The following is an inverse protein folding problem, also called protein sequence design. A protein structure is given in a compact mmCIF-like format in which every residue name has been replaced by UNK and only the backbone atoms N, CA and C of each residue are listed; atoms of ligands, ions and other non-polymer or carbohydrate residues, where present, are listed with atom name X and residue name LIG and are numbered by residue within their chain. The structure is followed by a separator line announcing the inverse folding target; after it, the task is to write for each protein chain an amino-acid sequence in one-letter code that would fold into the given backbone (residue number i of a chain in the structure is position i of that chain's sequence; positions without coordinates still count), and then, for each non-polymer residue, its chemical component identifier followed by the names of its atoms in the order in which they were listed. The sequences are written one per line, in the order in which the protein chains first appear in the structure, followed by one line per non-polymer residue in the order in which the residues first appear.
data_IF_087645319514
#
_entry.id   IF_087645319514
#
_cell.length_a   1.000
_cell.length_b   1.000
_cell.length_c   1.000
_cell.angle_alpha   90.00
_cell.angle_beta   90.00
_cell.angle_gamma   90.00
#
_symmetry.space_group_name_H-M   'P 1'
#
loop_
_entity.id
_entity.type
_entity.pdbx_description
1 polymer ?
#
# COMPACT_ATOMS: atom_id res chain seq x y z
N UNK A 1 47.36 25.10 -17.12
CA UNK A 1 46.30 24.94 -17.01
C UNK A 1 45.53 23.57 -16.68
N UNK A 2 45.49 23.34 -15.27
CA UNK A 2 45.21 22.22 -14.84
C UNK A 2 43.52 21.72 -15.14
N UNK A 3 43.15 20.81 -15.86
CA UNK A 3 41.94 20.75 -15.97
C UNK A 3 41.61 19.72 -14.66
N UNK A 4 40.65 20.93 -13.60
CA UNK A 4 40.02 19.80 -12.61
C UNK A 4 38.79 18.51 -13.37
N UNK A 5 39.51 17.32 -12.80
CA UNK A 5 38.13 16.54 -13.08
C UNK A 5 37.07 17.03 -12.85
N UNK A 6 35.37 16.80 -13.58
CA UNK A 6 34.32 16.79 -12.75
C UNK A 6 34.25 16.06 -11.28
N UNK A 7 34.08 16.66 -10.50
CA UNK A 7 33.62 15.70 -9.26
C UNK A 7 31.84 15.12 -9.34
N UNK A 8 31.92 13.92 -9.96
CA UNK A 8 30.42 13.61 -10.08
C UNK A 8 30.09 13.22 -8.42
N UNK A 9 29.11 14.22 -7.98
CA UNK A 9 28.12 14.02 -6.74
C UNK A 9 28.26 12.47 -6.57
N UNK A 10 28.55 11.59 -5.57
CA UNK A 10 27.78 10.36 -5.56
C UNK A 10 26.61 10.24 -4.91
N UNK A 11 25.99 9.52 -5.67
CA UNK A 11 24.29 9.25 -5.61
C UNK A 11 24.27 8.70 -4.37
N UNK A 12 23.00 9.53 -3.63
CA UNK A 12 23.45 9.10 -2.37
C UNK A 12 21.80 7.56 -2.12
N UNK A 13 22.53 6.93 -1.60
CA UNK A 13 21.83 5.75 -1.02
C UNK A 13 20.60 5.56 -0.58
N UNK A 14 19.53 4.86 -0.35
CA UNK A 14 18.53 4.50 0.35
C UNK A 14 17.77 3.02 0.27
N UNK A 15 17.11 3.39 1.22
CA UNK A 15 16.65 1.46 1.13
C UNK A 15 14.96 1.86 0.84
N UNK A 16 14.13 1.29 0.44
CA UNK A 16 12.83 1.31 0.83
C UNK A 16 11.83 -0.34 0.96
N UNK A 17 11.46 -0.11 1.93
CA UNK A 17 11.08 -1.59 2.51
C UNK A 17 9.42 -1.68 2.05
N UNK A 18 9.01 -2.53 1.11
CA UNK A 18 7.56 -2.83 0.38
C UNK A 18 7.10 -4.18 0.92
N UNK A 19 5.92 -4.70 0.90
CA UNK A 19 4.77 -5.58 1.24
C UNK A 19 4.36 -6.63 0.03
N UNK A 20 5.33 -6.65 -0.80
CA UNK A 20 4.89 -6.95 -2.15
C UNK A 20 4.95 -6.59 -3.64
N UNK A 21 6.26 -6.16 -4.32
CA UNK A 21 6.74 -5.31 -4.78
C UNK A 21 5.65 -4.93 -6.11
N UNK A 22 5.64 -6.52 -6.93
CA UNK A 22 4.46 -6.72 -7.68
C UNK A 22 2.76 -6.02 -7.69
N UNK A 23 2.66 -5.98 -6.09
CA UNK A 23 1.16 -5.35 -5.93
C UNK A 23 1.02 -3.86 -6.61
N UNK A 24 -0.38 -3.04 -7.34
CA UNK A 24 -0.66 -2.06 -7.91
C UNK A 24 -0.77 -0.74 -6.57
N UNK A 25 -0.68 -1.31 -5.61
CA UNK A 25 -0.19 -0.37 -4.04
C UNK A 25 0.96 0.10 -4.05
N UNK A 26 1.61 -0.67 -4.84
CA UNK A 26 3.35 0.08 -4.56
C UNK A 26 4.30 0.37 -6.36
N UNK A 27 2.72 0.40 -7.32
CA UNK A 27 3.11 0.81 -8.07
C UNK A 27 3.63 2.15 -8.61
N UNK A 28 3.41 2.99 -7.93
CA UNK A 28 4.49 4.58 -8.30
C UNK A 28 5.85 4.38 -7.80
N UNK A 29 6.28 3.45 -6.71
CA UNK A 29 7.68 3.38 -6.39
C UNK A 29 8.36 2.52 -7.49
N UNK A 30 7.70 1.23 -8.51
CA UNK A 30 8.22 0.94 -9.21
C UNK A 30 8.18 1.53 -10.78
N UNK A 31 7.42 2.40 -10.44
CA UNK A 31 7.20 3.19 -12.10
C UNK A 31 8.48 4.27 -11.65
N UNK A 32 8.37 4.72 -10.99
CA UNK A 32 9.64 5.94 -10.14
C UNK A 32 10.84 5.24 -10.16
N UNK A 33 11.58 3.63 -10.11
CA UNK A 33 12.33 3.12 -10.50
C UNK A 33 12.74 2.85 -11.48
N UNK A 34 11.68 2.59 -12.81
CA UNK A 34 12.00 2.13 -14.19
C UNK A 34 12.04 3.04 -15.00
N UNK A 35 11.79 3.77 -14.90
CA UNK A 35 11.50 5.29 -15.35
C UNK A 35 12.85 5.95 -15.25
N UNK A 36 13.51 5.65 -14.19
CA UNK A 36 14.35 6.63 -13.88
C UNK A 36 14.42 7.89 -12.87
N UNK A 37 13.56 8.34 -12.27
CA UNK A 37 12.69 9.52 -11.44
C UNK A 37 13.51 9.32 -10.12
N UNK A 38 14.23 8.24 -9.96
CA UNK A 38 14.85 8.53 -8.31
C UNK A 38 16.44 8.92 -8.82
N UNK A 39 16.95 8.01 -10.14
CA UNK A 39 18.41 8.74 -10.40
C UNK A 39 18.38 9.89 -10.84
N UNK A 40 17.26 10.49 -11.20
CA UNK A 40 17.01 12.17 -11.76
C UNK A 40 17.03 12.85 -10.26
N UNK A 41 17.07 12.56 -9.31
CA UNK A 41 16.88 13.32 -8.75
C UNK A 41 18.29 12.60 -7.46
N UNK A 42 19.53 12.13 -8.33
CA UNK A 42 20.99 11.54 -7.68
C UNK A 42 20.68 10.56 -5.93
N UNK A 43 19.59 9.84 -6.02
CA UNK A 43 19.02 8.98 -5.42
C UNK A 43 19.74 7.49 -6.11
N UNK A 44 20.19 6.47 -5.50
CA UNK A 44 20.78 4.89 -5.45
C UNK A 44 19.81 4.36 -4.63
N UNK A 45 18.31 4.08 -5.35
CA UNK A 45 17.21 3.26 -4.64
C UNK A 45 17.61 1.82 -4.46
N UNK A 46 17.47 1.26 -3.25
CA UNK A 46 16.99 -0.48 -3.29
C UNK A 46 15.68 -0.88 -2.70
N UNK A 47 14.98 -1.07 -3.61
CA UNK A 47 13.64 -1.62 -3.29
C UNK A 47 13.52 -2.92 -2.71
N UNK A 48 13.42 -2.98 -1.53
CA UNK A 48 13.45 -4.92 -0.50
C UNK A 48 12.37 -4.95 -0.41
N UNK A 49 11.70 -6.24 -1.11
CA UNK A 49 10.43 -6.49 -1.26
C UNK A 49 10.64 -7.60 0.25
N UNK A 50 9.10 -7.38 1.07
CA UNK A 50 9.20 -8.50 1.53
C UNK A 50 7.74 -8.62 1.45
N UNK A 51 7.13 -10.14 2.81
CA UNK A 51 5.82 -10.73 2.44
C UNK A 51 4.60 -9.76 3.65
N UNK A 52 4.43 -8.97 3.03
CA UNK A 52 3.54 -7.65 3.29
C UNK A 52 4.26 -6.57 4.24
N UNK A 53 2.78 -5.56 4.53
CA UNK A 53 3.25 -3.93 4.70
C UNK A 53 3.67 -4.33 6.56
N UNK A 54 3.30 -5.08 7.25
CA UNK A 54 3.72 -4.87 8.82
C UNK A 54 5.27 -5.48 8.70
N UNK A 55 5.62 -6.34 8.05
CA UNK A 55 6.85 -7.05 7.93
C UNK A 55 8.20 -5.65 7.73
N UNK A 56 7.72 -5.01 6.43
CA UNK A 56 8.52 -3.58 5.76
C UNK A 56 8.44 -2.39 6.71
N UNK A 57 7.39 -2.39 7.34
CA UNK A 57 7.17 -1.48 8.49
C UNK A 57 8.74 -2.10 10.14
N UNK A 58 8.26 -3.18 9.96
CA UNK A 58 9.42 -3.86 11.37
C UNK A 58 10.44 -3.66 10.54
N UNK A 59 11.39 -3.61 9.65
CA UNK A 59 12.39 -3.22 8.87
C UNK A 59 12.86 -2.27 9.24
N UNK A 60 12.37 -1.00 8.74
CA UNK A 60 12.55 0.22 8.76
C UNK A 60 12.77 0.37 10.58
N UNK A 61 11.34 0.28 11.39
CA UNK A 61 11.87 0.00 12.80
C UNK A 61 13.24 -0.97 13.37
N UNK A 62 13.56 -1.72 12.76
CA UNK A 62 14.83 -2.93 13.12
C UNK A 62 16.24 -2.10 12.60
N UNK A 63 15.77 -0.96 11.66
CA UNK A 63 17.36 -0.50 10.93
C UNK A 63 17.91 -1.04 9.38
N UNK A 64 16.71 -1.88 8.71
CA UNK A 64 17.28 -2.79 7.72
C UNK A 64 17.28 -1.88 6.55
N UNK A 65 16.08 -0.83 6.91
CA UNK A 65 15.56 -0.13 5.95
C UNK A 65 15.64 1.35 6.26
N UNK A 66 15.27 2.03 5.08
CA UNK A 66 15.25 3.33 5.61
C UNK A 66 13.89 4.11 5.92
N UNK A 67 12.93 3.81 4.96
CA UNK A 67 11.86 4.60 4.33
C UNK A 67 10.56 3.09 3.76
N UNK A 68 9.80 3.03 4.45
CA UNK A 68 8.55 2.08 4.24
C UNK A 68 7.57 2.69 3.36
N UNK A 69 7.40 2.07 2.10
CA UNK A 69 5.80 2.50 1.07
C UNK A 69 4.86 1.46 1.54
N UNK A 70 3.75 1.77 2.43
CA UNK A 70 3.15 1.05 2.70
C UNK A 70 1.99 2.07 3.65
N UNK A 71 1.47 1.51 4.63
CA UNK A 71 -0.03 1.94 4.88
C UNK A 71 -0.30 3.19 5.40
N UNK A 72 -0.64 4.13 5.25
CA UNK A 72 -0.70 5.63 6.28
C UNK A 72 -1.26 5.26 8.03
N UNK A 73 -2.11 4.32 7.86
CA UNK A 73 -2.49 4.24 9.50
C UNK A 73 -1.51 3.50 10.42
N UNK A 74 -0.57 3.02 9.94
CA UNK A 74 0.89 2.85 10.24
C UNK A 74 1.52 3.83 10.97
N UNK A 75 1.41 5.14 10.58
CA UNK A 75 1.96 6.32 11.06
C UNK A 75 1.35 6.56 12.31
N UNK A 76 -0.12 6.53 12.10
CA UNK A 76 -1.27 6.74 13.87
C UNK A 76 -0.59 4.97 14.81
N UNK A 77 -0.63 3.96 14.37
CA UNK A 77 -0.66 2.62 15.13
C UNK A 77 0.92 2.93 15.65
N UNK A 78 1.81 3.35 15.53
CA UNK A 78 3.55 3.15 15.77
C UNK A 78 3.54 4.86 16.73
N UNK A 79 2.70 5.95 16.48
CA UNK A 79 2.55 6.96 17.20
C UNK A 79 1.93 6.51 18.26
N UNK A 80 0.68 5.63 18.41
CA UNK A 80 -0.12 5.40 19.44
C UNK A 80 1.23 4.12 20.87
N UNK A 81 2.50 3.63 20.07
CA UNK A 81 3.24 2.72 20.86
C UNK A 81 4.67 4.02 20.95
N UNK A 82 4.40 4.94 20.97
CA UNK A 82 5.37 6.61 21.40
C UNK A 82 6.71 6.57 20.21
N UNK A 83 6.52 5.45 19.10
CA UNK A 83 6.96 5.48 18.03
C UNK A 83 6.86 6.53 16.79
N UNK A 84 7.58 8.03 16.74
CA UNK A 84 7.39 8.80 15.31
C UNK A 84 7.84 8.62 14.33
N UNK A 85 6.68 8.27 13.95
CA UNK A 85 6.31 8.16 11.75
C UNK A 85 5.72 9.45 11.35
N UNK A 86 6.47 9.30 10.27
CA UNK A 86 5.82 10.36 9.35
C UNK A 86 5.52 10.24 7.81
N UNK A 87 4.27 10.85 7.32
CA UNK A 87 4.32 10.48 6.13
C UNK A 87 4.50 11.13 4.97
N UNK A 88 5.12 11.56 3.92
CA UNK A 88 5.26 12.74 2.94
C UNK A 88 5.53 12.81 1.76
N UNK A 89 4.43 11.51 1.06
CA UNK A 89 4.00 11.60 -0.38
C UNK A 89 3.29 10.14 -0.04
N UNK A 90 1.87 10.72 -0.95
CA UNK A 90 1.06 9.79 -0.84
C UNK A 90 1.11 9.12 -2.33
N UNK A 91 0.72 7.46 -2.21
CA UNK A 91 0.68 7.12 -3.42
C UNK A 91 -0.86 6.34 -4.07
N UNK A 92 -1.64 5.83 -2.99
CA UNK A 92 -2.65 5.67 -3.34
C UNK A 92 -4.00 6.43 -2.52
N UNK A 93 -5.27 6.44 -2.59
CA UNK A 93 -6.07 7.34 -1.98
C UNK A 93 -7.64 6.91 -1.45
N UNK A 94 -7.45 5.66 -2.12
CA UNK A 94 -7.90 4.25 -1.06
C UNK A 94 -7.41 2.84 -0.86
N UNK A 95 -7.36 1.95 -0.10
CA UNK A 95 -7.07 1.25 0.26
C UNK A 95 -6.51 -0.09 -0.94
N UNK A 96 -7.12 0.01 -1.97
CA UNK A 96 -6.88 -1.05 -3.60
C UNK A 96 -7.13 -2.61 -2.55
N UNK A 97 -7.58 -2.93 -1.82
CA UNK A 97 -7.87 -3.83 -0.78
C UNK A 97 -9.31 -4.81 -1.10
N UNK A 98 -9.39 -5.70 -1.47
CA UNK A 98 -10.57 -6.89 -1.58
C UNK A 98 -11.15 -7.87 -1.06
N UNK A 99 -12.01 -7.60 -0.47
CA UNK A 99 -12.45 -9.19 0.65
C UNK A 99 -13.40 -9.96 -0.15
N UNK A 100 -12.66 -10.79 -0.56
CA UNK A 100 -12.94 -12.17 -1.41
C UNK A 100 -13.62 -13.15 -0.55
N UNK A 101 -14.40 -13.92 -1.03
CA UNK A 101 -14.71 -15.51 -0.30
C UNK A 101 -14.31 -16.51 -1.31
N UNK A 102 -13.80 -17.74 -0.94
CA UNK A 102 -13.50 -18.81 -2.08
C UNK A 102 -14.94 -19.59 -2.41
N UNK A 103 -14.77 -19.76 -3.71
CA UNK A 103 -16.09 -20.39 -4.54
C UNK A 103 -16.20 -21.82 -4.69
N UNK A 104 -14.69 -22.64 -4.02
CA UNK A 104 -14.59 -23.94 -3.66
C UNK A 104 -14.97 -24.21 -2.29
N UNK A 105 -14.60 -23.33 -1.03
CA UNK A 105 -15.12 -24.00 0.46
C UNK A 105 -16.34 -23.29 0.67
N UNK A 106 -16.29 -22.26 0.18
CA UNK A 106 -17.83 -21.46 0.55
C UNK A 106 -19.10 -21.23 -0.64
N UNK A 107 -19.52 -22.27 -1.73
CA UNK A 107 -19.87 -22.36 -3.19
C UNK A 107 -21.44 -21.18 -2.61
N UNK A 108 -22.23 -21.79 -1.07
CA UNK A 108 -23.70 -21.06 -0.94
C UNK A 108 -23.62 -19.90 -0.14
N UNK A 109 -22.63 -19.33 0.10
CA UNK A 109 -21.97 -18.02 0.70
C UNK A 109 -23.31 -17.02 0.71
N UNK A 110 -23.85 -16.77 1.59
CA UNK A 110 -24.98 -15.59 1.77
C UNK A 110 -24.79 -14.57 2.51
N UNK A 111 -23.36 -14.30 3.54
CA UNK A 111 -23.54 -13.24 4.71
C UNK A 111 -22.31 -13.36 5.21
N UNK A 112 -21.45 -12.53 5.95
CA UNK A 112 -20.40 -12.68 6.57
C UNK A 112 -20.89 -13.36 7.98
N UNK A 113 -22.09 -13.91 8.38
CA UNK A 113 -21.72 -14.51 9.48
C UNK A 113 -21.11 -15.99 9.10
N UNK A 114 -21.49 -16.37 8.32
CA UNK A 114 -21.00 -17.49 8.03
C UNK A 114 -19.18 -18.08 7.94
N UNK A 115 -18.47 -17.12 7.95
CA UNK A 115 -17.36 -16.82 7.94
C UNK A 115 -16.81 -17.06 9.62
N UNK A 116 -17.41 -17.40 10.69
CA UNK A 116 -17.45 -18.10 12.51
C UNK A 116 -16.56 -19.19 12.10
N UNK A 117 -15.40 -19.32 12.31
CA UNK A 117 -14.67 -20.54 12.72
C UNK A 117 -13.55 -20.51 11.27
N UNK A 118 -13.38 -19.84 10.39
CA UNK A 118 -13.03 -19.94 8.95
C UNK A 118 -11.45 -19.28 8.78
N UNK A 119 -11.31 -19.79 8.05
CA UNK A 119 -9.93 -19.19 7.61
C UNK A 119 -9.42 -17.96 7.06
N UNK A 120 -9.02 -16.98 7.23
CA UNK A 120 -9.04 -15.87 6.75
C UNK A 120 -7.79 -15.37 5.95
N UNK A 121 -7.32 -15.80 4.88
CA UNK A 121 -5.84 -15.14 4.46
C UNK A 121 -5.65 -13.80 4.29
N UNK A 122 -4.75 -13.17 4.92
CA UNK A 122 -4.13 -11.86 4.36
C UNK A 122 -2.69 -11.90 4.34
N UNK A 123 -2.63 -10.51 3.86
CA UNK A 123 -0.68 -10.16 3.02
C UNK A 123 -0.13 -11.17 4.21
N UNK A 124 -0.08 -10.33 5.47
CA UNK A 124 0.56 -10.41 6.48
C UNK A 124 -0.29 -9.76 7.44
N UNK A 125 -0.23 -10.68 9.19
CA UNK A 125 -0.78 -10.23 10.33
C UNK A 125 -0.01 -8.98 10.64
N UNK A 126 -0.95 -8.28 11.03
CA UNK A 126 -0.49 -6.98 11.19
C UNK A 126 -0.42 -5.70 10.01
N UNK A 127 -0.39 -6.37 8.60
CA UNK A 127 -0.69 -5.70 7.38
C UNK A 127 -1.90 -5.10 7.54
N UNK A 128 -2.24 -3.17 6.23
CA UNK A 128 -3.61 -2.98 6.30
C UNK A 128 -4.73 -4.03 5.64
N UNK A 129 -4.29 -5.13 4.85
CA UNK A 129 -5.37 -6.27 4.60
C UNK A 129 -5.64 -7.24 5.68
N UNK A 130 -5.19 -7.10 6.74
CA UNK A 130 -5.58 -7.53 8.15
C UNK A 130 -6.16 -6.56 9.02
N UNK A 131 -5.85 -5.78 8.85
CA UNK A 131 -6.53 -4.29 9.32
C UNK A 131 -8.45 -4.39 9.28
N UNK A 132 -8.39 -4.57 7.44
CA UNK A 132 -9.04 -3.79 6.80
C UNK A 132 -10.38 -5.44 6.99
N UNK A 133 -9.58 -6.61 6.87
CA UNK A 133 -10.47 -8.14 7.66
C UNK A 133 -10.75 -7.97 8.67
N UNK A 134 -10.14 -7.44 10.06
CA UNK A 134 -10.87 -7.51 11.32
C UNK A 134 -12.07 -6.36 11.43
N UNK A 135 -12.14 -4.91 10.51
CA UNK A 135 -12.60 -3.57 10.16
C UNK A 135 -14.32 -4.22 9.59
N UNK A 136 -13.95 -5.15 8.43
CA UNK A 136 -14.71 -5.83 7.88
C UNK A 136 -15.91 -6.40 8.60
N UNK A 137 -15.06 -7.31 9.47
CA UNK A 137 -15.87 -8.63 10.64
C UNK A 137 -16.08 -7.83 11.89
N UNK A 138 -15.93 -7.26 12.14
CA UNK A 138 -16.36 -6.47 13.34
C UNK A 138 -17.49 -5.42 13.07
N UNK A 139 -17.78 -4.80 11.87
CA UNK A 139 -19.24 -4.17 11.54
C UNK A 139 -19.88 -4.81 11.37
N UNK A 140 -19.18 -6.43 10.98
CA UNK A 140 -20.68 -7.47 10.71
C UNK A 140 -20.98 -8.82 12.16
N UNK A 141 -20.18 -8.08 13.41
CA UNK A 141 -20.24 -8.31 14.47
C UNK A 141 -19.56 -9.69 14.98
N UNK A 142 -18.34 -10.08 14.03
CA UNK A 142 -17.54 -11.03 14.08
C UNK A 142 -16.14 -10.62 14.86
N UNK A 143 -15.78 -11.10 15.61
CA UNK A 143 -14.57 -10.67 16.48
C UNK A 143 -13.61 -11.48 16.06
N UNK A 144 -12.15 -10.79 15.93
CA UNK A 144 -11.31 -11.22 15.36
C UNK A 144 -10.61 -12.58 15.95
N UNK A 145 -10.93 -13.32 16.84
CA UNK A 145 -10.91 -14.87 17.46
C UNK A 145 -12.10 -15.54 17.36
N UNK A 146 -13.25 -15.19 16.67
CA UNK A 146 -13.81 -16.28 15.80
C UNK A 146 -13.24 -16.76 14.94
N UNK A 147 -12.54 -16.39 13.94
CA UNK A 147 -11.62 -16.73 13.48
C UNK A 147 -10.24 -16.92 12.91
N UNK A 148 -9.34 -17.93 12.07
CA UNK A 148 -8.22 -17.51 12.22
C UNK A 148 -7.35 -17.18 10.95
N UNK A 149 -6.51 -16.18 11.26
CA UNK A 149 -5.94 -15.10 10.24
C UNK A 149 -4.69 -16.11 9.59
N UNK A 150 -4.62 -16.14 8.70
CA UNK A 150 -3.44 -17.21 7.71
C UNK A 150 -2.18 -16.10 6.78
N UNK A 151 -1.59 -15.68 6.61
CA UNK A 151 -0.60 -14.68 6.31
C UNK A 151 -0.28 -15.93 4.93
N UNK A 152 -0.60 -15.37 3.65
CA UNK A 152 -0.86 -16.03 2.70
C UNK A 152 0.18 -15.00 1.55
N UNK A 153 0.96 -13.76 2.14
CA UNK A 153 1.28 -13.31 1.31
C UNK A 153 0.31 -12.31 -0.05
N UNK A 154 1.50 -11.45 -0.97
CA UNK A 154 0.80 -10.79 -2.04
C UNK A 154 1.17 -11.49 -3.44
N UNK A 155 1.00 -12.62 -3.89
CA UNK A 155 2.10 -12.99 -4.99
C UNK A 155 1.10 -14.01 -5.71
N UNK A 156 1.97 -15.33 -5.91
CA UNK A 156 1.38 -16.57 -6.70
C UNK A 156 1.21 -17.22 -5.65
N UNK A 157 1.56 -17.03 -4.47
CA UNK A 157 1.82 -18.06 -3.46
C UNK A 157 0.08 -17.79 -2.90
N UNK A 158 -0.30 -16.80 -2.69
CA UNK A 158 -1.64 -16.23 -2.25
C UNK A 158 -2.61 -16.46 -3.23
N UNK A 159 -2.49 -17.14 -4.53
CA UNK A 159 -3.35 -17.23 -5.71
C UNK A 159 -3.61 -18.73 -5.51
N UNK A 160 -2.38 -19.95 -5.04
CA UNK A 160 -2.15 -20.84 -5.14
C UNK A 160 -3.33 -21.38 -3.61
N UNK A 161 -2.79 -20.77 -2.77
CA UNK A 161 -3.43 -21.02 -1.30
C UNK A 161 -5.21 -20.79 -1.39
N UNK A 162 -5.73 -19.82 -2.52
CA UNK A 162 -7.38 -19.47 -2.55
C UNK A 162 -7.47 -20.97 -3.19
N UNK A 163 -6.65 -21.34 -4.70
CA UNK A 163 -7.62 -22.23 -4.81
C UNK A 163 -7.37 -23.36 -4.93
N UNK A 164 -6.47 -23.85 -3.74
CA UNK A 164 -5.94 -25.51 -3.24
C UNK A 164 -7.11 -25.44 -2.22
N UNK A 165 -8.10 -23.90 -1.87
CA UNK A 165 -8.86 -23.90 -0.24
C UNK A 165 -8.18 -24.15 0.63
N UNK A 166 -7.00 -23.76 0.97
CA UNK A 166 -6.69 -23.63 1.73
C UNK A 166 -6.96 -22.75 3.35
N UNK A 167 -7.48 -21.80 2.61
CA UNK A 167 -8.20 -20.50 2.91
C UNK A 167 -9.35 -20.60 2.62
N UNK A 168 -10.86 -19.66 3.02
CA UNK A 168 -11.88 -19.53 3.09
C UNK A 168 -12.25 -18.13 2.76
N UNK A 169 -11.67 -17.26 2.66
CA UNK A 169 -11.79 -16.12 2.72
C UNK A 169 -10.04 -15.36 2.20
N UNK A 170 -10.23 -14.06 2.00
CA UNK A 170 -8.93 -13.31 2.15
C UNK A 170 -9.73 -11.85 2.06
N UNK A 171 -8.37 -10.97 2.33
CA UNK A 171 -8.20 -9.91 1.88
C UNK A 171 -6.92 -9.55 1.18
N UNK A 172 -7.00 -9.39 0.03
CA UNK A 172 -5.81 -9.22 -1.15
C UNK A 172 -6.00 -8.09 -1.85
N UNK A 173 -5.14 -8.08 -2.69
CA UNK A 173 -5.04 -7.04 -3.39
C UNK A 173 -4.59 -7.14 -4.81
N UNK A 174 -4.54 -6.20 -6.23
CA UNK A 174 -4.22 -6.91 -7.33
C UNK A 174 -2.36 -6.75 -7.80
N UNK A 175 -2.17 -7.82 -8.24
CA UNK A 175 -3.18 -8.55 -9.69
C UNK A 175 -3.52 -9.81 -8.95
N UNK A 176 -3.12 -10.25 -7.73
CA UNK A 176 -4.01 -11.38 -7.28
C UNK A 176 -5.55 -11.45 -7.43
N UNK A 177 -6.20 -10.65 -6.90
CA UNK A 177 -7.64 -10.22 -7.15
C UNK A 177 -8.05 -10.48 -8.27
N UNK A 178 -7.34 -9.83 -9.22
CA UNK A 178 -8.09 -10.23 -10.89
C UNK A 178 -7.47 -11.25 -11.35
N UNK A 179 -6.71 -12.05 -11.37
CA UNK A 179 -6.22 -13.11 -11.36
C UNK A 179 -7.09 -14.07 -10.81
N UNK A 180 -7.44 -14.51 -10.06
CA UNK A 180 -8.46 -14.92 -9.08
C UNK A 180 -10.52 -15.15 -9.47
N UNK A 181 -10.29 -14.04 -9.71
CA UNK A 181 -11.29 -12.78 -10.59
C UNK A 181 -11.97 -13.55 -11.51
N UNK A 182 -11.16 -13.64 -12.46
CA UNK A 182 -11.22 -14.06 -13.75
C UNK A 182 -11.46 -15.71 -14.00
N UNK A 183 -10.90 -16.33 -13.23
CA UNK A 183 -11.54 -17.84 -13.29
C UNK A 183 -12.01 -18.29 -12.11
N UNK A 184 -12.93 -17.33 -11.71
CA UNK A 184 -14.06 -17.51 -10.96
C UNK A 184 -13.93 -18.64 -9.46
N UNK A 185 -12.85 -17.88 -9.25
CA UNK A 185 -12.51 -18.95 -7.84
C UNK A 185 -12.62 -18.31 -7.20
N UNK A 186 -13.52 -16.97 -6.68
CA UNK A 186 -13.64 -16.24 -5.47
C UNK A 186 -15.05 -15.11 -5.98
N UNK A 187 -15.72 -15.11 -5.24
CA UNK A 187 -16.54 -13.96 -4.89
C UNK A 187 -16.23 -12.34 -4.26
N UNK A 188 -16.50 -11.52 -4.38
CA UNK A 188 -16.26 -10.11 -4.17
C UNK A 188 -17.54 -10.17 -3.24
N UNK A 189 -16.80 -9.75 -1.67
CA UNK A 189 -17.64 -9.10 -0.85
C UNK A 189 -17.71 -7.99 -0.38
N UNK A 190 -16.02 -7.03 -0.63
CA UNK A 190 -15.87 -5.91 -0.28
C UNK A 190 -15.03 -5.30 -1.05
N UNK A 191 -15.27 -4.43 -2.04
CA UNK A 191 -14.06 -3.87 -2.75
C UNK A 191 -13.87 -2.66 -2.29
N UNK A 192 -12.46 -2.02 -2.43
CA UNK A 192 -11.75 -0.57 -1.76
C UNK A 192 -11.29 -0.52 -3.07
N UNK A 193 -10.93 -0.78 -4.50
CA UNK A 193 -10.47 -0.75 -5.17
C UNK A 193 -10.98 0.34 -5.79
N UNK A 194 -12.34 0.62 -5.67
CA UNK A 194 -13.50 1.34 -6.01
C UNK A 194 -13.67 2.67 -4.73
N UNK A 195 -13.75 3.37 -5.09
CA UNK A 195 -13.02 4.80 -4.41
C UNK A 195 -14.59 5.00 -3.42
N UNK A 196 -15.51 4.94 -4.11
CA UNK A 196 -17.12 5.38 -3.86
C UNK A 196 -17.81 4.39 -3.01
N UNK A 197 -17.27 3.23 -2.81
CA UNK A 197 -17.36 2.00 -2.02
C UNK A 197 -16.81 2.01 -1.04
N UNK A 198 -15.35 2.28 -1.11
CA UNK A 198 -14.40 2.44 0.35
C UNK A 198 -14.62 3.75 1.11
N UNK A 199 -15.30 4.47 0.71
CA UNK A 199 -15.58 6.05 1.42
C UNK A 199 -16.89 5.59 1.83
N UNK A 200 -17.83 4.57 1.74
CA UNK A 200 -19.10 3.80 2.14
C UNK A 200 -18.71 2.94 3.08
N UNK A 201 -17.25 2.12 2.69
CA UNK A 201 -17.26 1.29 3.87
C UNK A 201 -16.23 1.87 5.40
N UNK A 202 -15.64 2.80 4.58
CA UNK A 202 -15.08 3.47 6.07
C UNK A 202 -15.69 4.82 6.54
N UNK A 203 -16.74 5.39 6.45
CA UNK A 203 -17.19 6.41 6.53
C UNK A 203 -16.62 7.62 5.54
N UNK A 204 -15.66 7.50 4.74
CA UNK A 204 -15.56 8.84 4.19
C UNK A 204 -13.91 8.38 3.41
N UNK A 205 -12.94 9.52 2.82
CA UNK A 205 -12.22 8.92 2.32
C UNK A 205 -10.60 8.34 3.54
N UNK A 206 -10.54 7.23 2.83
CA UNK A 206 -9.45 6.34 3.98
C UNK A 206 -8.10 5.94 2.66
N UNK A 207 -7.45 6.93 3.30
CA UNK A 207 -6.12 6.95 2.23
C UNK A 207 -5.56 5.98 2.54
N UNK A 208 -4.45 5.37 1.82
CA UNK A 208 -3.79 3.84 2.42
C UNK A 208 -2.19 4.13 1.98
N UNK A 209 -1.52 3.62 0.79
CA UNK A 209 -0.39 3.59 0.08
C UNK A 209 0.29 5.11 0.33
N UNK A 210 1.67 5.35 0.76
CA UNK A 210 2.65 6.41 1.15
C UNK A 210 3.68 6.25 1.10
N UNK A 211 4.36 6.90 0.98
CA UNK A 211 6.03 7.01 1.49
C UNK A 211 6.08 7.74 3.26
N UNK A 212 6.64 6.80 4.48
CA UNK A 212 6.42 6.95 5.38
C UNK A 212 7.92 6.89 5.83
N UNK A 213 8.53 7.26 7.00
CA UNK A 213 9.78 7.08 7.60
C UNK A 213 9.55 7.68 9.54
N UNK A 214 10.58 7.28 10.17
CA UNK A 214 10.96 7.51 11.24
C UNK A 214 11.05 9.01 10.85
N UNK A 215 10.37 10.28 12.30
CA UNK A 215 10.54 11.45 12.05
C UNK A 215 12.15 11.89 12.15
N UNK A 216 12.61 11.40 12.53
CA UNK A 216 14.12 11.74 13.07
C UNK A 216 14.89 11.66 11.54
N UNK A 217 14.43 10.43 10.43
CA UNK A 217 15.36 10.04 9.36
C UNK A 217 14.85 11.34 8.44
N UNK A 218 13.68 11.41 8.63
CA UNK A 218 12.97 13.39 7.70
C UNK A 218 13.92 14.06 7.75
N UNK A 219 13.94 14.69 9.45
CA UNK A 219 14.62 16.10 9.57
C UNK A 219 15.92 16.06 9.66
N UNK A 220 16.93 14.35 9.08
CA UNK A 220 18.11 14.09 9.40
C UNK A 220 18.27 14.11 7.81
N UNK A 221 17.34 13.64 7.07
CA UNK A 221 18.10 13.53 5.02
C UNK A 221 17.12 14.09 4.73
N UNK A 222 16.47 15.45 4.33
CA UNK A 222 15.47 16.45 4.17
C UNK A 222 15.66 16.40 2.36
N UNK A 223 16.95 16.39 1.87
CA UNK A 223 17.20 16.04 0.34
C UNK A 223 16.55 14.50 -0.21
N UNK A 224 17.04 13.93 0.63
CA UNK A 224 16.90 12.54 0.14
C UNK A 224 15.03 11.88 0.03
N UNK A 225 14.46 12.64 1.06
CA UNK A 225 12.59 12.53 1.27
C UNK A 225 12.47 13.74 -0.01
N UNK A 226 12.88 14.75 -0.17
CA UNK A 226 12.54 15.81 -1.06
C UNK A 226 12.43 14.55 -2.47
N UNK A 227 14.23 14.41 -2.77
CA UNK A 227 14.01 13.65 -4.01
C UNK A 227 12.74 12.35 -4.09
N UNK A 228 12.91 11.95 -3.29
CA UNK A 228 12.09 10.53 -3.35
C UNK A 228 10.56 11.01 -3.59
N UNK A 229 10.23 12.04 -2.76
CA UNK A 229 8.88 12.96 -3.00
C UNK A 229 8.43 13.35 -4.60
N UNK A 230 9.26 14.17 -5.39
CA UNK A 230 9.84 14.40 -6.54
C UNK A 230 9.57 13.43 -7.19
N UNK A 231 10.30 11.95 -7.49
CA UNK A 231 10.26 10.68 -8.37
C UNK A 231 8.59 10.46 -8.38
N UNK A 232 7.95 10.00 -7.01
CA UNK A 232 6.88 9.51 -6.66
C UNK A 232 6.24 10.52 -7.40
N UNK A 233 5.65 11.91 -7.36
CA UNK A 233 4.75 12.57 -7.38
C UNK A 233 4.85 12.70 -9.44
N UNK A 234 6.04 12.42 -9.73
CA UNK A 234 6.27 12.42 -11.11
C UNK A 234 5.63 11.01 -11.58
N UNK A 235 5.69 9.63 -11.10
CA UNK A 235 5.33 8.71 -11.30
C UNK A 235 3.80 8.87 -11.17
N UNK A 236 3.34 8.77 -10.03
CA UNK A 236 1.91 9.52 -9.88
C UNK A 236 1.52 10.05 -11.19
N UNK A 237 2.08 10.71 -11.30
CA UNK A 237 1.59 11.80 -12.98
C UNK A 237 1.34 10.81 -14.35
N UNK A 238 2.64 10.62 -14.71
CA UNK A 238 2.55 9.20 -15.31
C UNK A 238 1.97 8.36 -15.39
N UNK A 239 1.11 7.36 -13.81
CA UNK A 239 0.25 6.82 -13.69
C UNK A 239 -1.23 7.07 -14.24
N UNK A 240 -1.45 8.22 -13.46
CA UNK A 240 -2.94 8.81 -13.80
C UNK A 240 -2.89 9.09 -15.92
N UNK A 241 -2.05 8.92 -16.66
CA UNK A 241 -1.89 9.38 -17.84
C UNK A 241 -1.82 8.02 -18.58
N UNK A 242 -1.33 7.13 -18.26
CA UNK A 242 -0.74 5.81 -18.52
C UNK A 242 -1.81 5.10 -19.59
N UNK A 243 -1.35 4.51 -20.78
CA UNK A 243 -2.15 3.78 -21.58
C UNK A 243 -1.73 1.74 -20.99
N UNK A 244 -2.69 1.32 -21.60
CA UNK A 244 -2.04 -0.34 -21.68
C UNK A 244 -0.92 -0.65 -21.71
N UNK A 245 -0.32 0.49 -23.40
CA UNK A 245 0.73 -0.12 -23.76
C UNK A 245 2.05 0.13 -22.60
N UNK A 246 1.51 1.58 -22.05
CA UNK A 246 2.84 2.19 -21.17
C UNK A 246 3.70 1.28 -19.97
N UNK A 247 2.46 0.75 -19.40
CA UNK A 247 2.31 0.08 -18.16
C UNK A 247 2.72 -1.61 -18.90
N UNK A 248 2.96 -1.83 -19.62
CA UNK A 248 3.34 -2.86 -19.96
C UNK A 248 4.80 -3.36 -20.28
N UNK A 249 5.20 -1.98 -20.80
CA UNK A 249 6.70 -1.76 -21.09
C UNK A 249 7.46 -1.33 -19.87
N UNK A 250 6.39 -1.12 -18.78
CA UNK A 250 7.23 0.01 -18.33
C UNK A 250 7.47 -0.92 -16.55
N UNK A 251 7.24 -2.05 -16.38
CA UNK A 251 6.94 -3.00 -15.82
C UNK A 251 7.67 -3.97 -16.02
N UNK A 252 8.24 -5.15 -14.87
CA UNK A 252 8.69 -6.51 -15.28
C UNK A 252 7.92 -7.29 -15.22
N UNK A 253 8.44 -8.37 -16.62
CA UNK A 253 7.43 -9.28 -16.95
C UNK A 253 6.49 -10.22 -15.45
N UNK A 254 7.52 -10.41 -14.37
CA UNK A 254 7.32 -11.02 -13.16
C UNK A 254 5.98 -10.69 -12.68
N UNK A 255 5.59 -9.15 -13.04
CA UNK A 255 4.06 -8.54 -12.11
C UNK A 255 3.28 -9.14 -12.52
N UNK A 256 3.17 -9.87 -14.09
CA UNK A 256 1.80 -9.99 -14.62
C UNK A 256 1.56 -11.33 -14.37
N UNK A 257 1.78 -12.48 -13.34
CA UNK A 257 1.59 -13.52 -13.11
C UNK A 257 1.16 -14.20 -14.00
N UNK A 258 1.84 -14.01 -15.16
CA UNK A 258 1.74 -14.81 -16.32
C UNK A 258 0.40 -15.10 -17.14
N UNK A 259 -0.12 -13.83 -17.26
CA UNK A 259 -1.45 -12.99 -17.85
C UNK A 259 -1.36 -11.48 -17.54
N UNK A 260 -0.26 -11.04 -18.87
CA UNK A 260 -0.76 -9.60 -19.34
C UNK A 260 -1.66 -9.04 -19.32
N UNK A 261 -2.91 -9.20 -19.97
CA UNK A 261 -3.97 -8.61 -20.18
C UNK A 261 -5.28 -8.60 -18.97
N UNK A 262 -4.74 -9.64 -18.22
CA UNK A 262 -5.38 -9.47 -16.46
C UNK A 262 -4.77 -8.38 -16.00
N UNK A 263 -3.49 -8.61 -15.86
CA UNK A 263 -2.47 -7.26 -15.34
C UNK A 263 -2.79 -6.35 -15.60
N UNK A 264 -3.07 -5.37 -17.48
CA UNK A 264 -3.96 -4.70 -17.81
C UNK A 264 -4.77 -3.85 -17.23
N UNK A 265 -5.90 -5.09 -17.63
CA UNK A 265 -7.20 -4.80 -16.80
C UNK A 265 -7.53 -4.41 -15.47
N UNK A 266 -6.87 -5.33 -14.77
CA UNK A 266 -6.60 -4.64 -13.30
C UNK A 266 -6.02 -3.48 -13.11
N UNK A 267 -5.11 -3.09 -13.50
CA UNK A 267 -4.75 -2.06 -13.84
C UNK A 267 -5.59 -0.80 -13.77
N UNK A 268 -6.21 -0.48 -14.86
CA UNK A 268 -6.96 -0.14 -15.36
C UNK A 268 -8.16 0.19 -14.62
N UNK A 269 -9.00 -0.79 -13.73
CA UNK A 269 -9.61 -0.93 -12.84
C UNK A 269 -8.99 -0.20 -10.90
N UNK A 270 -7.83 -0.26 -10.87
CA UNK A 270 -7.26 0.31 -9.98
C UNK A 270 -7.12 1.86 -10.23
N UNK A 271 -6.25 1.99 -11.62
CA UNK A 271 -6.08 3.54 -11.88
C UNK A 271 -6.98 4.63 -10.93
N UNK A 272 -8.36 4.46 -10.73
CA UNK A 272 -8.83 5.59 -10.04
C UNK A 272 -8.93 6.00 -7.81
N UNK A 273 -8.07 4.67 -7.88
CA UNK A 273 -7.62 4.68 -6.54
C UNK A 273 -5.92 5.17 -6.19
N UNK A 274 -5.60 5.12 -6.95
CA UNK A 274 -3.96 6.10 -7.40
C UNK A 274 -3.97 7.49 -6.86
N UNK A 275 -2.92 8.06 -6.51
CA UNK A 275 -2.56 9.29 -6.13
C UNK A 275 -2.58 9.69 -7.33
N UNK A 276 -3.11 11.10 -7.81
CA UNK A 276 -2.46 11.77 -8.61
C UNK A 276 -1.13 12.94 -8.73
N UNK A 277 -1.45 13.70 -7.51
CA UNK A 277 -0.83 14.18 -6.59
C UNK A 277 0.36 14.32 -5.95
N UNK A 278 -0.20 13.23 -4.68
CA UNK A 278 0.84 13.10 -4.17
C UNK A 278 0.44 13.71 -2.34
N UNK A 279 -0.55 14.87 -2.74
CA UNK A 279 -0.86 15.40 -1.61
C UNK A 279 -2.00 14.52 -0.28
N UNK A 280 -1.33 14.30 0.84
CA UNK A 280 -2.12 14.01 1.79
C UNK A 280 -3.23 14.64 2.49
N UNK A 281 -4.44 14.32 2.28
CA UNK A 281 -5.61 15.14 2.95
C UNK A 281 -5.32 15.68 4.28
N UNK A 282 -5.68 16.79 4.27
CA UNK A 282 -5.85 17.46 6.18
C UNK A 282 -6.47 16.36 7.25
N UNK A 283 -7.72 15.53 7.00
CA UNK A 283 -8.90 14.84 7.56
C UNK A 283 -8.56 13.41 7.27
N UNK A 284 -7.22 13.06 6.43
CA UNK A 284 -6.94 11.59 5.91
C UNK A 284 -6.73 10.78 7.47
N UNK A 285 -5.91 11.43 8.48
CA UNK A 285 -5.25 11.09 9.82
C UNK A 285 -6.69 10.74 10.80
N UNK A 286 -7.96 11.47 10.83
CA UNK A 286 -9.32 10.99 11.20
C UNK A 286 -10.07 10.21 10.93
N UNK A 287 -10.26 9.49 9.47
CA UNK A 287 -10.69 8.55 9.06
C UNK A 287 -10.16 7.26 9.52
N UNK A 288 -8.48 7.53 9.02
CA UNK A 288 -7.93 6.54 9.35
C UNK A 288 -7.89 5.82 11.08
N UNK A 289 -7.62 6.78 11.67
CA UNK A 289 -7.81 6.33 13.07
C UNK A 289 -8.88 5.70 13.84
N UNK A 290 -10.21 6.29 13.80
CA UNK A 290 -11.66 5.77 13.72
C UNK A 290 -11.63 4.38 13.15
N UNK A 291 -11.17 4.34 11.52
CA UNK A 291 -10.88 2.27 11.59
C UNK A 291 -10.04 2.05 12.48
N UNK A 292 -8.82 2.48 13.20
CA UNK A 292 -7.97 1.79 13.98
C UNK A 292 -8.61 1.03 15.52
N UNK A 293 -9.74 2.53 15.42
CA UNK A 293 -10.45 2.48 17.47
C UNK A 293 -10.98 1.32 16.94
N UNK A 294 -11.81 0.71 16.34
CA UNK A 294 -12.91 -0.22 15.55
C UNK A 294 -11.70 -1.51 15.65
N UNK A 295 -10.81 -1.66 14.64
CA UNK A 295 -10.25 -3.18 15.17
C UNK A 295 -9.05 -3.17 16.16
N UNK A 296 -8.93 -2.12 17.24
CA UNK A 296 -8.05 -2.41 18.52
C UNK A 296 -8.65 -1.21 19.84
N UNK A 297 -9.50 -2.09 20.60
CA UNK A 297 -10.13 -1.66 21.51
C UNK A 297 -9.10 -0.77 22.77
N UNK A 298 -7.44 -0.93 22.68
CA UNK A 298 -6.54 -0.37 23.49
C UNK A 298 -6.40 1.06 22.73
N UNK A 299 -7.34 1.79 21.69
CA UNK A 299 -6.73 2.73 21.07
C UNK A 299 -7.98 3.40 21.68
N UNK A 300 -9.12 3.45 22.49
CA UNK A 300 -10.39 3.79 22.52
C UNK A 300 -9.91 5.26 23.01
N UNK A 301 -9.33 5.09 24.37
CA UNK A 301 -8.26 6.48 25.01
C UNK A 301 -7.18 7.45 24.22
N UNK A 302 -6.83 6.64 23.28
CA UNK A 302 -5.54 7.26 22.72
C UNK A 302 -5.88 8.82 21.68
N UNK A 303 -5.17 9.44 22.44
CA UNK A 303 -5.25 10.92 21.52
C UNK A 303 -4.00 11.18 20.48
N UNK A 304 -4.73 10.49 19.25
CA UNK A 304 -3.26 11.33 18.46
C UNK A 304 -2.81 12.69 18.17
N UNK A 305 -2.10 12.86 17.95
CA UNK A 305 -1.37 14.17 16.87
C UNK A 305 -1.77 14.13 15.62
N UNK A 306 -2.49 14.71 15.00
CA UNK A 306 -2.50 13.78 13.35
C UNK A 306 -2.00 15.37 13.06
N UNK A 307 -0.92 16.01 13.39
CA UNK A 307 -0.26 17.10 12.49
C UNK A 307 1.30 16.58 12.72
N UNK A 308 1.34 15.50 13.71
CA UNK A 308 2.89 15.01 13.42
C UNK A 308 3.36 13.65 13.00
N UNK A 309 1.18 13.12 12.37
CA UNK A 309 1.72 11.52 10.67
C UNK A 309 1.92 12.23 9.81
N UNK A 310 1.72 13.26 9.16
CA UNK A 310 2.21 13.58 8.13
C UNK A 310 2.97 14.75 7.28
N UNK A 311 3.38 14.98 6.47
CA UNK A 311 3.65 16.60 5.99
C UNK A 311 3.67 16.77 4.65
N UNK A 312 2.71 17.72 4.06
CA UNK A 312 2.50 18.01 2.61
C UNK A 312 3.85 18.93 2.37
N UNK A 313 4.77 19.34 2.94
CA UNK A 313 5.89 20.28 2.33
C UNK A 313 6.82 19.70 1.19
N UNK A 314 7.19 18.49 0.94
CA UNK A 314 8.13 17.87 -0.15
C UNK A 314 6.61 17.86 -1.15
N UNK A 315 5.82 17.80 -0.78
CA UNK A 315 5.11 17.51 -1.98
C UNK A 315 4.31 19.05 -2.80
N UNK A 316 4.36 19.87 -2.36
CA UNK A 316 4.39 21.24 -2.49
C UNK A 316 5.50 21.54 -3.08
N UNK A 317 6.68 21.52 -2.47
CA UNK A 317 8.46 21.46 -3.52
C UNK A 317 8.28 21.03 -4.63
N UNK A 318 8.10 19.55 -4.47
CA UNK A 318 7.65 18.68 -5.86
C UNK A 318 7.21 19.29 -7.03
N UNK A 319 5.96 19.81 -6.58
CA UNK A 319 4.88 20.76 -7.51
C UNK A 319 5.37 22.01 -8.08
N UNK A 320 6.29 22.18 -7.34
CA UNK A 320 7.35 24.08 -7.94
C UNK A 320 8.00 23.60 -8.54
N UNK A 321 9.19 22.37 -8.24
CA UNK A 321 9.62 22.03 -8.89
C UNK A 321 9.59 20.98 -10.74
N UNK A 322 8.59 20.43 -10.98
CA UNK A 322 8.06 19.94 -11.69
C UNK A 322 6.63 20.32 -12.05
N UNK A 323 6.09 21.78 -12.59
CA UNK A 323 4.79 21.99 -12.66
C UNK A 323 4.30 20.73 -13.88
N UNK A 324 2.59 21.04 -13.99
CA UNK A 324 1.72 19.87 -14.42
C UNK A 324 2.17 20.52 -16.33
#
# INVERSE_FOLDING_TARGET
MCSVPPVFASNKSVKIAVGGKALYYYLPISIAESLGYFKDEGLDVEIIDFQGGSRSLQAVVGGSADVVSGAFEHTLSMQARGQAMQAFVLQGRAPQCVFAVSNKTMPDFKSLAELKGKKIGVTAPGSSSHAIAIFILRNAGIEPQDVSFIGVGASAAAVAAMRAGQIDAFVNLDPVIATLEKDNVIRIVADTRIVEESDKIFGGPMVAGCLYAPTRYIKENPDIVQGLTNAVVRANRWLAKATAEDIVKAVPESYFLGNKDIYVTGFLKNRPALSKDGFIPEHAPEISFKSLQIINDKLADFKPDYKAVFTNRFVEAAHKKYPD
#
